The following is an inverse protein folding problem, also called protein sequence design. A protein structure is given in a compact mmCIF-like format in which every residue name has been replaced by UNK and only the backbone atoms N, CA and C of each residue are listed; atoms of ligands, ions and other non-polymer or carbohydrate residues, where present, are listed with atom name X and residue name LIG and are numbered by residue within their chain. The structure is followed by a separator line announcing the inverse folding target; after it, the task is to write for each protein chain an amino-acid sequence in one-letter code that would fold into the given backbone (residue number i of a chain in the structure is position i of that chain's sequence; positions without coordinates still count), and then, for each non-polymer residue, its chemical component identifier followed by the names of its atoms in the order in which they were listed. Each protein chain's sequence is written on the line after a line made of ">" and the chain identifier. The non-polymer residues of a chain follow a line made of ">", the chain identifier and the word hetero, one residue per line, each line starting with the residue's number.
data_IF_487015024546
#
_entry.id   IF_487015024546
#
_cell.length_a   1.000
_cell.length_b   1.000
_cell.length_c   1.000
_cell.angle_alpha   90.00
_cell.angle_beta   90.00
_cell.angle_gamma   90.00
#
_symmetry.space_group_name_H-M   'P 1'
#
loop_
_entity.id
_entity.type
_entity.pdbx_description
1 polymer ?
#
# COMPACT_ATOMS: atom_id res chain seq x y z
N UNK A 1 8.83 4.61 8.04
CA UNK A 1 8.02 3.76 7.86
C UNK A 1 8.69 2.24 7.22
N UNK A 2 9.16 1.04 8.12
CA UNK A 2 9.56 0.00 7.14
C UNK A 2 8.61 -1.01 6.60
N UNK A 3 8.87 -1.47 5.56
CA UNK A 3 7.73 -2.14 4.42
C UNK A 3 8.78 -3.51 4.40
N UNK A 4 7.78 -4.36 5.05
CA UNK A 4 8.47 -5.69 4.97
C UNK A 4 7.42 -6.67 4.06
N UNK A 5 8.04 -7.36 2.88
CA UNK A 5 7.31 -7.80 2.46
C UNK A 5 7.21 -9.18 2.63
N UNK A 6 6.40 -9.74 2.98
CA UNK A 6 6.00 -11.05 2.80
C UNK A 6 6.61 -11.80 1.87
N UNK A 7 6.88 -13.22 1.26
CA UNK A 7 7.36 -13.96 0.04
C UNK A 7 7.09 -15.55 0.65
N UNK A 8 6.93 -15.73 1.95
CA UNK A 8 6.67 -16.92 2.50
C UNK A 8 5.41 -17.18 3.84
N UNK A 9 4.86 -17.92 3.56
CA UNK A 9 3.56 -17.74 4.51
C UNK A 9 4.27 -18.44 5.79
N UNK A 10 3.64 -17.96 6.83
CA UNK A 10 3.65 -18.79 8.37
C UNK A 10 5.01 -17.86 9.12
N UNK A 11 5.69 -17.29 8.24
CA UNK A 11 6.94 -16.21 8.66
C UNK A 11 6.22 -15.39 9.68
N UNK A 12 5.35 -14.53 9.57
CA UNK A 12 4.82 -13.19 10.04
C UNK A 12 4.89 -12.90 11.34
N UNK A 13 4.41 -13.89 12.56
CA UNK A 13 4.76 -13.85 13.65
C UNK A 13 5.73 -13.41 14.37
N UNK A 14 7.14 -14.54 13.35
CA UNK A 14 8.35 -14.29 13.68
C UNK A 14 8.81 -12.81 13.30
N UNK A 15 8.47 -12.30 12.20
CA UNK A 15 9.57 -11.28 11.53
C UNK A 15 8.64 -9.74 12.53
N UNK A 16 7.55 -9.84 13.03
CA UNK A 16 6.83 -9.07 14.02
C UNK A 16 7.60 -9.09 15.44
N UNK A 17 8.15 -10.30 15.92
CA UNK A 17 8.91 -10.41 17.29
C UNK A 17 10.35 -10.28 16.73
N UNK A 18 10.83 -10.43 15.63
CA UNK A 18 12.38 -9.42 15.13
C UNK A 18 12.28 -8.07 15.10
N UNK A 19 10.98 -7.61 14.53
CA UNK A 19 10.89 -6.22 14.53
C UNK A 19 10.53 -5.29 15.61
N UNK A 20 10.13 -6.22 16.33
CA UNK A 20 9.26 -5.50 17.80
C UNK A 20 11.06 -5.52 19.04
N UNK A 21 11.80 -7.02 18.76
CA UNK A 21 13.12 -6.88 19.36
C UNK A 21 13.82 -5.55 19.11
N UNK A 22 13.84 -5.30 17.92
CA UNK A 22 14.83 -4.44 16.72
C UNK A 22 13.85 -2.89 17.27
N UNK A 23 13.06 -2.68 18.02
CA UNK A 23 12.00 -1.51 18.69
C UNK A 23 11.80 -0.75 17.79
N UNK A 24 11.80 -0.96 15.92
CA UNK A 24 11.52 -0.70 15.15
C UNK A 24 10.08 -0.01 15.50
N UNK A 25 9.49 1.16 15.39
CA UNK A 25 7.80 1.85 15.81
C UNK A 25 7.02 1.75 14.94
N UNK A 26 7.98 1.98 13.32
CA UNK A 26 6.62 2.08 12.40
C UNK A 26 6.63 1.51 11.43
N UNK A 27 5.84 0.07 11.09
CA UNK A 27 6.47 -0.66 9.80
C UNK A 27 4.68 -1.51 9.89
N UNK A 28 4.99 -2.25 8.61
CA UNK A 28 3.68 -2.79 7.89
C UNK A 28 4.26 -3.61 7.47
N UNK A 29 3.54 -5.35 7.27
CA UNK A 29 3.84 -6.23 6.31
C UNK A 29 3.47 -5.98 5.00
N UNK A 30 3.60 -6.45 4.25
CA UNK A 30 2.84 -6.35 2.97
C UNK A 30 2.62 -7.89 1.88
N UNK A 31 2.05 -7.99 1.03
CA UNK A 31 1.67 -8.85 0.74
C UNK A 31 1.52 -10.55 1.62
N UNK A 32 0.74 -10.16 2.65
CA UNK A 32 0.52 -11.30 3.56
C UNK A 32 -1.05 -12.18 3.24
N UNK A 33 -1.04 -13.04 3.30
CA UNK A 33 -1.97 -14.34 2.99
C UNK A 33 -3.64 -13.96 3.28
N UNK A 34 -4.69 -13.58 2.83
CA UNK A 34 -5.97 -13.44 3.48
C UNK A 34 -6.36 -14.16 4.91
N UNK A 35 -5.84 -15.50 4.97
CA UNK A 35 -6.20 -16.11 6.22
C UNK A 35 -5.75 -15.65 7.47
N UNK A 36 -4.29 -15.12 7.50
CA UNK A 36 -3.76 -14.49 8.29
C UNK A 36 -4.48 -12.85 8.22
N UNK A 37 -4.59 -12.43 7.65
CA UNK A 37 -5.26 -10.80 7.71
C UNK A 37 -6.34 -11.27 8.70
N UNK A 38 -7.02 -11.92 8.72
CA UNK A 38 -8.16 -12.34 9.87
C UNK A 38 -7.73 -12.80 11.31
N UNK A 39 -6.32 -13.48 11.08
CA UNK A 39 -5.70 -13.84 12.80
C UNK A 39 -5.20 -12.16 13.14
N UNK A 40 -4.39 -11.51 12.49
CA UNK A 40 -4.43 -10.18 12.63
C UNK A 40 -5.48 -9.14 13.35
N UNK A 41 -6.60 -9.54 12.68
CA UNK A 41 -7.91 -8.95 13.01
C UNK A 41 -8.15 -8.80 14.38
N UNK A 42 -8.02 -10.49 14.90
CA UNK A 42 -8.58 -11.29 15.94
C UNK A 42 -7.50 -10.89 16.93
N UNK A 43 -6.21 -10.78 17.14
CA UNK A 43 -5.08 -9.92 17.48
C UNK A 43 -4.81 -8.41 17.50
N UNK A 44 -6.09 -7.67 17.40
CA UNK A 44 -5.72 -6.02 17.08
C UNK A 44 -4.87 -5.98 17.27
N UNK A 45 -3.27 -6.69 15.76
CA UNK A 45 -2.36 -6.41 14.87
C UNK A 45 -2.76 -5.82 13.80
N UNK A 46 -1.99 -3.89 13.88
CA UNK A 46 -2.82 -3.57 12.74
C UNK A 46 -1.39 -2.83 11.74
N UNK A 47 -0.31 -3.83 12.05
CA UNK A 47 0.60 -3.02 11.21
C UNK A 47 0.68 -3.77 9.85
N UNK A 48 -0.80 -4.10 9.31
CA UNK A 48 -0.30 -4.82 7.98
C UNK A 48 -1.37 -3.61 6.47
N UNK A 49 -0.23 -3.66 5.53
CA UNK A 49 -1.14 -3.17 4.12
C UNK A 49 -1.90 -4.07 3.88
N UNK A 50 -2.90 -3.16 3.63
CA UNK A 50 -3.85 -4.33 2.28
C UNK A 50 -3.46 -4.01 1.25
N UNK A 51 -3.73 -4.23 0.36
CA UNK A 51 -3.68 -4.25 -1.01
C UNK A 51 -4.50 -3.73 -2.27
N UNK A 52 -4.04 -3.10 -3.08
CA UNK A 52 -5.57 -2.47 -3.78
C UNK A 52 -4.96 -2.17 -5.35
N UNK A 53 -5.31 -2.60 -6.23
CA UNK A 53 -5.02 -2.55 -7.56
C UNK A 53 -6.25 -2.45 -8.54
N UNK A 54 -6.24 -2.12 -10.07
CA UNK A 54 -6.94 -2.31 -11.07
C UNK A 54 -7.51 -4.09 -10.98
N UNK A 55 -6.65 -4.93 -10.43
CA UNK A 55 -6.75 -5.92 -10.42
C UNK A 55 -7.98 -6.61 -9.49
N UNK A 56 -7.69 -5.56 -8.32
CA UNK A 56 -8.50 -5.92 -7.18
C UNK A 56 -10.05 -5.17 -6.68
N UNK A 57 -11.02 -6.16 -6.30
CA UNK A 57 -12.12 -4.58 -6.19
C UNK A 57 -11.49 -3.89 -4.84
N UNK A 58 -11.97 -2.91 -5.28
CA UNK A 58 -12.29 -1.85 -3.80
C UNK A 58 -12.92 -2.73 -2.34
N UNK A 59 -14.13 -3.62 -3.11
CA UNK A 59 -14.95 -3.92 -1.99
C UNK A 59 -14.08 -4.47 -0.55
N UNK A 60 -12.98 -5.48 -1.41
CA UNK A 60 -12.18 -5.99 -0.45
C UNK A 60 -11.45 -4.98 0.92
N UNK A 61 -10.74 -3.82 -0.17
CA UNK A 61 -10.24 -2.81 1.19
C UNK A 61 -11.39 -2.58 1.95
N UNK A 62 -12.61 -1.98 1.82
CA UNK A 62 -13.45 -1.73 2.26
C UNK A 62 -14.16 -2.34 3.70
N UNK A 63 -13.72 -3.72 3.32
CA UNK A 63 -14.17 -4.87 4.78
C UNK A 63 -12.87 -4.44 5.70
N UNK A 64 -12.06 -3.38 5.54
CA UNK A 64 -10.65 -3.58 6.41
C UNK A 64 -10.44 -1.93 6.86
N UNK A 65 -11.47 -0.99 6.23
CA UNK A 65 -11.42 0.24 6.83
C UNK A 65 -11.40 0.24 8.35
N UNK A 66 -10.46 1.67 9.06
CA UNK A 66 -10.36 1.88 10.20
C UNK A 66 -10.07 0.32 11.19
N UNK A 67 -9.64 -0.64 10.75
CA UNK A 67 -8.85 -2.32 11.02
C UNK A 67 -7.43 -2.07 10.68
N UNK A 68 -7.13 -1.76 9.39
CA UNK A 68 -5.69 -1.28 9.21
C UNK A 68 -5.45 -0.18 8.80
N UNK A 69 -4.21 0.51 8.97
CA UNK A 69 -3.67 1.65 8.69
C UNK A 69 -3.53 2.60 7.19
N UNK A 70 -2.77 1.06 6.37
CA UNK A 70 -1.78 1.61 5.38
C UNK A 70 -3.07 0.44 4.18
N UNK A 71 -2.88 1.20 3.08
CA UNK A 71 -2.93 0.96 2.03
C UNK A 71 -1.76 0.68 0.64
N UNK A 72 -1.76 -0.17 0.54
CA UNK A 72 -0.80 -0.45 -0.86
C UNK A 72 -1.90 -0.31 -2.34
N UNK A 73 -1.52 1.03 -2.85
CA UNK A 73 -2.01 0.96 -4.12
C UNK A 73 -1.25 0.84 -4.98
N UNK A 74 -1.12 -0.46 -5.22
CA UNK A 74 -0.36 -1.06 -7.13
C UNK A 74 -1.04 -0.90 -8.16
N UNK A 75 -0.39 -0.70 -9.18
CA UNK A 75 -0.38 -0.31 -10.37
C UNK A 75 -0.33 -0.78 -11.74
N UNK A 76 -0.22 -2.04 -11.51
CA UNK A 76 0.16 -3.08 -12.44
C UNK A 76 0.14 -2.66 -13.98
N UNK A 77 -0.94 -2.44 -14.23
CA UNK A 77 -1.09 -1.52 -15.74
C UNK A 77 -1.51 -0.38 -15.96
N UNK A 78 -2.32 0.17 -14.96
CA UNK A 78 -2.52 1.69 -14.70
C UNK A 78 -2.51 2.10 -13.21
N UNK A 79 -3.38 3.25 -13.19
CA UNK A 79 -3.76 4.08 -11.74
C UNK A 79 -4.97 3.76 -11.90
N UNK A 80 -5.31 3.22 -10.14
CA UNK A 80 -6.71 2.27 -10.46
C UNK A 80 -7.32 3.70 -9.63
N UNK A 81 -7.38 4.47 -9.10
CA UNK A 81 -7.76 5.90 -8.89
C UNK A 81 -8.75 6.34 -9.86
N UNK A 82 -10.27 6.62 -9.21
CA UNK A 82 -11.09 7.40 -9.96
C UNK A 82 -12.18 7.93 -8.31
N UNK A 83 -12.77 8.53 -8.63
CA UNK A 83 -13.84 9.24 -7.64
C UNK A 83 -14.33 8.42 -6.69
N UNK A 84 -15.06 7.40 -7.47
CA UNK A 84 -15.81 6.25 -6.62
C UNK A 84 -14.74 5.90 -5.44
N UNK A 85 -13.63 5.17 -5.79
CA UNK A 85 -12.85 4.23 -4.50
C UNK A 85 -11.87 4.92 -3.85
N UNK A 86 -11.60 6.30 -4.32
CA UNK A 86 -11.48 7.42 -3.22
C UNK A 86 -11.58 7.60 -2.39
N UNK A 87 -13.48 7.69 -2.24
CA UNK A 87 -13.77 7.38 -1.07
C UNK A 87 -13.39 6.46 0.07
N UNK A 88 -13.44 5.26 -0.44
CA UNK A 88 -12.59 4.19 0.46
C UNK A 88 -11.22 4.39 0.76
N UNK A 89 -10.31 5.05 -0.44
CA UNK A 89 -8.79 4.97 -0.64
C UNK A 89 -8.61 5.93 0.98
N UNK A 90 -9.29 6.99 0.74
CA UNK A 90 -8.97 7.83 2.03
C UNK A 90 -9.08 7.99 3.24
N UNK A 91 -9.52 6.27 3.56
CA UNK A 91 -9.78 6.03 5.04
C UNK A 91 -8.86 5.38 5.65
N UNK A 92 -7.54 5.08 4.82
CA UNK A 92 -5.89 5.04 4.98
C UNK A 92 -5.06 5.60 4.72
N UNK A 93 -4.40 5.47 5.33
CA UNK A 93 -2.97 5.64 5.03
C UNK A 93 -2.66 5.40 3.84
N UNK A 94 -1.80 5.86 2.76
CA UNK A 94 -1.74 5.37 1.48
C UNK A 94 -0.12 5.28 0.68
N UNK A 95 0.31 4.25 0.18
CA UNK A 95 1.63 3.62 -0.68
C UNK A 95 1.30 3.62 -2.03
N UNK A 96 1.61 4.23 -2.73
CA UNK A 96 1.21 4.14 -4.33
C UNK A 96 2.61 3.50 -4.76
N UNK A 97 2.57 2.66 -5.51
CA UNK A 97 3.25 2.22 -5.93
C UNK A 97 3.42 2.85 -7.57
N UNK A 98 4.88 3.01 -8.02
CA UNK A 98 4.99 4.10 -9.10
C UNK A 98 4.97 2.93 -10.55
N UNK A 99 4.49 3.69 -11.80
CA UNK A 99 4.75 2.94 -12.91
C UNK A 99 5.68 2.52 -13.54
N UNK A 100 6.95 2.94 -13.07
CA UNK A 100 8.18 2.80 -13.35
C UNK A 100 8.76 1.23 -12.92
N UNK A 101 8.10 1.18 -11.55
CA UNK A 101 8.38 -0.49 -11.29
C UNK A 101 7.97 -1.29 -12.06
N UNK A 102 6.23 -1.40 -12.78
CA UNK A 102 5.77 -1.84 -14.09
C UNK A 102 7.02 -1.81 -15.63
N UNK A 103 7.67 -0.57 -15.46
CA UNK A 103 8.73 -0.74 -16.99
C UNK A 103 8.03 0.75 -18.12
N UNK A 104 6.95 1.50 -16.94
CA UNK A 104 6.41 2.47 -17.53
C UNK A 104 6.64 3.75 -16.86
N UNK A 105 8.29 4.52 -16.87
CA UNK A 105 8.37 5.67 -16.52
C UNK A 105 7.87 6.84 -16.73
N UNK A 106 7.41 6.67 -18.43
CA UNK A 106 6.76 7.89 -18.72
C UNK A 106 5.88 8.27 -18.44
N UNK A 107 4.61 7.37 -17.36
CA UNK A 107 3.98 7.22 -17.09
C UNK A 107 3.76 8.10 -15.50
N UNK A 108 4.73 8.62 -15.20
CA UNK A 108 4.94 9.62 -13.67
C UNK A 108 4.50 10.95 -13.94
N UNK A 109 4.10 11.44 -14.90
CA UNK A 109 3.54 12.41 -15.13
C UNK A 109 2.11 12.35 -15.28
N UNK A 110 1.89 11.78 -16.10
CA UNK A 110 0.24 11.19 -16.43
C UNK A 110 -0.28 10.75 -14.96
N UNK A 111 0.06 10.26 -14.04
CA UNK A 111 -0.66 9.68 -12.76
C UNK A 111 -0.01 11.14 -11.93
N UNK A 112 0.78 12.05 -11.78
CA UNK A 112 0.68 13.29 -11.01
C UNK A 112 -0.53 13.73 -11.21
N UNK A 113 -0.40 14.19 -12.98
CA UNK A 113 -1.96 15.00 -13.36
C UNK A 113 -3.01 14.46 -13.11
N UNK A 114 -3.34 13.00 -13.17
CA UNK A 114 -4.75 12.65 -12.42
C UNK A 114 -4.87 12.18 -11.45
N UNK A 115 -3.91 12.58 -10.28
CA UNK A 115 -4.06 12.43 -8.72
C UNK A 115 -4.22 14.05 -8.85
N UNK A 116 -4.04 14.82 -9.23
CA UNK A 116 -3.96 16.17 -9.23
C UNK A 116 -5.80 16.44 -9.30
N UNK A 117 -6.15 16.03 -10.51
CA UNK A 117 -7.67 15.85 -11.19
C UNK A 117 -8.36 15.42 -9.91
N UNK A 118 -8.01 14.65 -9.34
CA UNK A 118 -8.96 13.83 -8.43
C UNK A 118 -8.49 14.83 -7.13
N UNK A 119 -7.99 15.84 -7.06
CA UNK A 119 -7.40 16.15 -5.75
C UNK A 119 -7.30 15.14 -4.96
N UNK A 120 -6.03 14.06 -4.65
CA UNK A 120 -5.32 13.01 -4.15
C UNK A 120 -3.86 13.37 -4.32
N UNK A 121 -3.43 13.06 -2.85
CA UNK A 121 -1.95 13.00 -3.09
C UNK A 121 -1.94 11.86 -1.84
N UNK A 122 -1.18 10.95 -2.19
CA UNK A 122 -0.57 9.88 -1.63
C UNK A 122 0.27 9.91 -0.29
N UNK A 123 0.26 9.39 0.77
CA UNK A 123 0.93 9.42 2.15
C UNK A 123 2.41 9.40 1.92
N UNK A 124 2.77 8.23 0.81
CA UNK A 124 3.76 7.60 0.66
C UNK A 124 4.04 6.65 -1.16
N UNK A 125 5.12 7.55 -1.93
CA UNK A 125 5.25 6.83 -3.20
C UNK A 125 6.43 5.40 -2.93
N UNK A 126 5.89 4.32 -3.60
CA UNK A 126 6.95 3.16 -3.66
C UNK A 126 7.77 3.30 -5.13
N UNK A 127 9.34 4.34 -5.49
CA UNK A 127 9.34 4.29 -6.10
C UNK A 127 11.02 4.08 -6.23
N UNK A 128 11.86 3.77 -7.20
CA UNK A 128 13.49 4.26 -7.44
C UNK A 128 14.27 4.94 -7.40
N UNK A 129 15.33 4.77 -6.51
CA UNK A 129 15.95 5.94 -6.39
C UNK A 129 16.03 7.01 -7.22
N UNK A 130 16.31 6.19 -8.50
CA UNK A 130 16.44 7.17 -9.93
C UNK A 130 15.70 8.01 -10.29
N UNK A 131 13.80 7.84 -10.00
CA UNK A 131 12.66 8.31 -9.77
C UNK A 131 12.42 9.10 -8.66
N UNK A 132 12.98 8.90 -8.21
CA UNK A 132 12.57 9.90 -6.80
C UNK A 132 12.00 11.01 -6.80
N UNK A 133 13.13 12.07 -7.76
CA UNK A 133 13.05 13.41 -7.94
C UNK A 133 11.84 14.11 -8.77
N UNK A 134 11.04 12.81 -9.67
CA UNK A 134 10.28 12.68 -10.72
C UNK A 134 8.71 12.84 -9.88
N UNK A 135 8.87 12.60 -8.43
CA UNK A 135 7.84 12.40 -7.64
C UNK A 135 7.74 13.26 -6.57
N UNK A 136 8.92 14.20 -6.47
CA UNK A 136 8.90 15.07 -5.32
C UNK A 136 7.97 16.88 -5.74
N UNK A 137 8.03 17.15 -7.25
CA UNK A 137 7.77 18.39 -7.59
C UNK A 137 5.87 17.85 -7.81
#
# INVERSE_FOLDING_TARGET
>A
TLILNIKEDGIEDEVIKKVNKAKIKSFFLLDVEFPYIFKCLKNNQKNIAIRFSEKEPIDISKLFEKKFKWLWIDTVSKLPLNKKNLKVIKKFKSCLVCPERWGRPNEINKYKQQMKNLKFKPDAVMTSLKYAYSWLE
#
